data_IF_069522715386
#
_entry.id   IF_069522715386
#
_cell.length_a   1.000
_cell.length_b   1.000
_cell.length_c   1.000
_cell.angle_alpha   90.00
_cell.angle_beta   90.00
_cell.angle_gamma   90.00
#
_symmetry.space_group_name_H-M   'P 1'
#
loop_
_entity.id
_entity.type
_entity.pdbx_description
1 polymer ?
#
# COMPACT_ATOMS: atom_id res chain seq x y z
N UNK A 1 -25.73 -1.71 -3.28
CA UNK A 1 -25.35 -2.08 -2.03
C UNK A 1 -25.81 -3.35 -1.37
N UNK A 2 -26.85 -4.43 -1.28
CA UNK A 2 -26.74 -5.47 -1.25
C UNK A 2 -25.35 -6.57 -1.44
N UNK A 3 -24.90 -6.31 -2.70
CA UNK A 3 -24.27 -7.24 -3.58
C UNK A 3 -22.87 -7.12 -2.71
N UNK A 4 -22.44 -6.04 -2.32
CA UNK A 4 -20.96 -6.42 -1.36
C UNK A 4 -21.17 -6.49 0.26
N UNK A 5 -22.27 -7.07 0.82
CA UNK A 5 -22.78 -7.20 2.02
C UNK A 5 -21.79 -8.36 2.46
N UNK A 6 -22.26 -9.53 1.93
CA UNK A 6 -21.07 -10.74 1.97
C UNK A 6 -19.82 -10.18 1.85
N UNK A 7 -19.21 -9.82 1.25
CA UNK A 7 -17.73 -9.35 0.77
C UNK A 7 -17.37 -8.21 2.83
N UNK A 8 -18.06 -7.56 2.67
CA UNK A 8 -17.89 -6.93 3.89
C UNK A 8 -17.89 -7.70 5.74
N UNK A 9 -19.21 -8.39 5.41
CA UNK A 9 -18.91 -9.68 6.31
C UNK A 9 -17.53 -10.46 6.57
N UNK A 10 -17.18 -10.53 5.59
CA UNK A 10 -15.67 -11.49 5.26
C UNK A 10 -14.76 -11.09 5.61
N UNK A 11 -14.68 -9.48 4.59
CA UNK A 11 -13.91 -9.02 5.69
C UNK A 11 -13.66 -8.39 6.91
N UNK A 12 -14.41 -8.61 7.49
CA UNK A 12 -14.83 -8.33 8.95
C UNK A 12 -14.18 -9.74 10.03
N UNK A 13 -14.75 -10.53 9.14
CA UNK A 13 -14.97 -12.12 10.34
C UNK A 13 -13.38 -12.67 9.48
N UNK A 14 -12.89 -12.39 8.79
CA UNK A 14 -11.65 -13.10 8.18
C UNK A 14 -10.48 -12.96 8.96
N UNK A 15 -9.75 -14.36 9.42
CA UNK A 15 -8.28 -13.87 10.10
C UNK A 15 -7.61 -13.30 8.67
N UNK A 16 -7.36 -13.43 7.96
CA UNK A 16 -6.59 -13.41 7.01
C UNK A 16 -7.11 -11.64 6.37
N UNK A 17 -6.20 -10.84 6.19
CA UNK A 17 -6.57 -9.34 5.84
C UNK A 17 -5.40 -8.52 4.50
N UNK A 18 -5.67 -8.48 3.64
CA UNK A 18 -5.32 -7.83 2.85
C UNK A 18 -4.04 -6.08 3.22
N UNK A 19 -4.96 -5.81 4.29
CA UNK A 19 -4.50 -4.18 4.97
C UNK A 19 -2.99 -3.93 4.96
N UNK A 20 -2.27 -4.75 5.22
CA UNK A 20 -0.94 -5.05 5.76
C UNK A 20 -0.26 -4.45 4.07
N UNK A 21 -0.41 -5.71 3.42
CA UNK A 21 -0.37 -5.57 1.94
C UNK A 21 -0.38 -3.79 1.37
N UNK A 22 -1.53 -3.69 1.41
CA UNK A 22 -2.35 -2.37 1.20
C UNK A 22 -1.44 -1.50 1.68
N UNK A 23 -1.29 -1.27 2.64
CA UNK A 23 -0.75 -0.48 3.77
C UNK A 23 0.57 -0.15 3.22
N UNK A 24 1.77 -1.21 2.49
CA UNK A 24 2.50 -1.06 1.85
C UNK A 24 2.68 -0.40 0.10
N UNK A 25 2.08 -1.08 -0.44
CA UNK A 25 1.63 -0.78 -1.59
C UNK A 25 1.22 0.89 -1.64
N UNK A 26 0.56 1.53 -0.71
CA UNK A 26 0.20 2.63 -0.47
C UNK A 26 1.47 3.41 -0.04
N UNK A 27 2.13 2.53 0.89
CA UNK A 27 3.42 3.73 1.03
C UNK A 27 4.23 3.86 0.45
N UNK A 28 4.58 3.13 -0.90
CA UNK A 28 4.96 3.14 -2.42
C UNK A 28 4.64 3.85 -2.78
N UNK A 29 3.41 4.30 -3.09
CA UNK A 29 2.54 4.97 -4.26
C UNK A 29 2.64 6.54 -3.78
N UNK A 30 2.82 7.24 -2.54
CA UNK A 30 3.42 8.15 -1.55
C UNK A 30 4.99 8.40 -1.93
N UNK A 31 5.47 7.50 -2.07
CA UNK A 31 7.00 7.68 -2.54
C UNK A 31 7.22 8.08 -3.84
N UNK A 32 6.39 7.29 -4.53
CA UNK A 32 6.67 7.49 -6.05
C UNK A 32 5.66 8.95 -6.39
N UNK A 33 4.75 9.20 -5.56
CA UNK A 33 4.20 10.43 -6.32
C UNK A 33 4.59 11.78 -5.56
N UNK A 34 5.61 11.61 -4.11
CA UNK A 34 6.51 12.81 -4.05
C UNK A 34 7.54 12.93 -5.06
N UNK A 35 8.06 11.79 -6.03
CA UNK A 35 9.02 11.75 -6.64
C UNK A 35 8.96 11.90 -7.98
N UNK A 36 7.84 12.18 -8.68
CA UNK A 36 7.24 12.72 -10.10
C UNK A 36 7.77 13.72 -10.53
N UNK A 37 8.77 13.31 -11.81
CA UNK A 37 9.78 14.15 -12.50
C UNK A 37 10.85 14.37 -11.62
N UNK A 38 11.22 13.89 -10.54
CA UNK A 38 12.51 14.16 -9.60
C UNK A 38 13.64 13.11 -9.83
N UNK A 39 12.87 12.04 -9.45
CA UNK A 39 14.31 10.17 -9.31
C UNK A 39 13.77 10.07 -10.06
N UNK A 40 14.78 8.96 -10.59
CA UNK A 40 14.48 7.35 -11.38
C UNK A 40 14.31 6.17 -10.34
N UNK A 41 14.08 5.22 -11.06
CA UNK A 41 14.11 3.72 -10.15
C UNK A 41 15.11 3.42 -8.48
N UNK A 42 16.42 3.81 -9.03
CA UNK A 42 17.48 3.86 -8.05
C UNK A 42 16.92 4.65 -6.75
N UNK A 43 16.59 5.83 -6.66
CA UNK A 43 16.59 6.45 -5.89
C UNK A 43 15.25 6.00 -5.21
N UNK A 44 14.11 5.59 -5.87
CA UNK A 44 13.30 4.51 -5.27
C UNK A 44 13.35 3.82 -4.47
N UNK A 45 13.90 2.88 -4.98
CA UNK A 45 14.63 2.03 -4.60
C UNK A 45 15.60 2.10 -3.10
N UNK A 46 16.40 3.27 -2.86
CA UNK A 46 17.00 3.52 -1.64
C UNK A 46 16.12 4.02 -0.63
N UNK A 47 14.86 4.73 -0.94
CA UNK A 47 14.02 4.96 0.43
C UNK A 47 12.84 3.95 0.44
N UNK A 48 12.92 3.12 -0.33
CA UNK A 48 11.75 1.70 0.46
C UNK A 48 12.89 1.02 0.85
N UNK A 49 14.06 0.57 0.98
CA UNK A 49 14.47 -0.07 1.64
C UNK A 49 15.30 0.41 2.51
N UNK A 50 15.56 1.76 2.92
CA UNK A 50 15.63 2.63 4.13
C UNK A 50 14.60 2.52 5.12
N UNK A 51 15.13 1.74 6.23
CA UNK A 51 14.37 2.15 7.57
C UNK A 51 13.69 3.83 7.08
N UNK A 52 12.70 4.51 7.71
CA UNK A 52 12.53 5.09 8.18
C UNK A 52 13.48 5.31 9.44
N UNK A 53 14.04 6.59 9.43
CA UNK A 53 14.91 7.02 10.54
C UNK A 53 13.73 7.97 11.51
#
# INVERSE_FOLDING_TARGET
>A
MEADAAAICEAISSRWSTGVVEGHVNRLKVLIREMYGRAGLELLRRRVMSPLA
#
